data_IF_400011681614
#
_entry.id   IF_400011681614
#
_cell.length_a   1.000
_cell.length_b   1.000
_cell.length_c   1.000
_cell.angle_alpha   90.00
_cell.angle_beta   90.00
_cell.angle_gamma   90.00
#
_symmetry.space_group_name_H-M   'P 1'
#
loop_
_entity.id
_entity.type
_entity.pdbx_description
1 polymer ?
#
# COMPACT_ATOMS: atom_id res chain seq x y z
N UNK A 1 7.64 -3.22 10.97
CA UNK A 1 6.98 -3.39 12.59
C UNK A 1 7.42 -4.78 12.75
N UNK A 2 6.76 -5.89 11.78
CA UNK A 2 6.52 -7.04 11.91
C UNK A 2 7.89 -7.73 12.07
N UNK A 3 9.08 -6.94 10.90
CA UNK A 3 10.39 -7.96 11.13
C UNK A 3 11.04 -7.44 13.05
N UNK A 4 11.02 -6.62 13.11
CA UNK A 4 11.58 -5.71 14.47
C UNK A 4 10.99 -6.78 15.44
N UNK A 5 10.06 -7.04 15.39
CA UNK A 5 9.64 -7.88 16.64
C UNK A 5 9.19 -9.49 16.45
N UNK A 6 10.50 -10.02 15.46
CA UNK A 6 10.36 -11.37 14.77
C UNK A 6 9.14 -11.97 14.26
N UNK A 7 8.06 -11.23 13.81
CA UNK A 7 6.81 -11.88 13.60
C UNK A 7 6.83 -12.36 11.94
N UNK A 8 7.64 -11.65 11.61
CA UNK A 8 7.60 -11.46 9.59
C UNK A 8 7.77 -13.57 9.39
N UNK A 9 7.11 -13.74 8.49
CA UNK A 9 7.10 -15.40 8.69
C UNK A 9 8.28 -15.86 7.94
N UNK A 10 8.25 -15.02 6.69
CA UNK A 10 9.36 -15.01 5.76
C UNK A 10 10.69 -14.46 6.06
N UNK A 11 10.85 -14.01 7.16
CA UNK A 11 12.59 -13.00 7.08
C UNK A 11 13.07 -14.27 8.12
N UNK A 12 14.45 -14.08 7.64
CA UNK A 12 15.33 -15.06 7.93
C UNK A 12 16.65 -13.69 8.98
N UNK A 13 16.84 -13.98 9.98
CA UNK A 13 17.47 -13.09 10.91
C UNK A 13 19.32 -13.15 11.15
N UNK A 14 20.45 -12.45 10.86
CA UNK A 14 19.92 -10.97 11.18
C UNK A 14 19.73 -10.20 9.93
N UNK A 15 18.85 -9.32 9.93
CA UNK A 15 18.43 -9.05 8.35
C UNK A 15 18.83 -6.94 8.63
N UNK A 16 19.59 -6.56 7.31
CA UNK A 16 19.42 -4.85 7.35
C UNK A 16 17.83 -4.41 6.94
N UNK A 17 17.22 -4.04 7.68
CA UNK A 17 15.54 -3.68 7.30
C UNK A 17 15.58 -2.66 6.03
N UNK A 18 14.75 -2.01 5.57
CA UNK A 18 14.12 -0.69 4.58
C UNK A 18 13.62 -1.51 3.23
N UNK A 19 12.61 -0.91 2.77
CA UNK A 19 12.16 -1.27 1.30
C UNK A 19 11.14 -0.48 0.94
N UNK A 20 10.97 1.27 2.09
CA UNK A 20 10.42 1.97 1.07
C UNK A 20 11.46 3.15 1.44
N UNK A 21 11.77 3.56 0.17
CA UNK A 21 13.26 4.34 -0.24
C UNK A 21 13.19 5.56 -0.79
N UNK A 22 13.37 6.30 -0.56
CA UNK A 22 14.21 7.36 -1.77
C UNK A 22 15.83 7.48 -1.06
N UNK A 23 16.33 8.63 -2.78
CA UNK A 23 17.13 8.79 -2.44
C UNK A 23 18.25 9.22 -3.71
N UNK A 24 19.49 9.46 -3.86
CA UNK A 24 20.03 10.14 -4.34
C UNK A 24 21.18 9.15 -4.98
N UNK A 25 21.50 9.09 -6.20
CA UNK A 25 22.73 8.27 -7.09
C UNK A 25 24.16 9.23 -6.75
N UNK A 26 24.84 8.24 -6.45
CA UNK A 26 26.11 8.71 -5.64
C UNK A 26 26.98 8.32 -6.54
N UNK A 27 26.93 7.07 -7.43
CA UNK A 27 28.08 6.76 -8.19
C UNK A 27 27.14 5.66 -9.26
N UNK A 28 27.48 5.61 -10.31
CA UNK A 28 27.03 4.80 -11.20
C UNK A 28 28.13 3.37 -11.59
N UNK A 29 28.07 2.04 -11.89
CA UNK A 29 28.70 1.15 -12.46
C UNK A 29 29.30 1.38 -13.91
N UNK A 30 30.02 1.03 -14.22
CA UNK A 30 30.82 1.43 -15.89
C UNK A 30 29.65 1.09 -16.79
N UNK A 31 28.62 0.43 -16.93
CA UNK A 31 27.85 0.21 -17.86
C UNK A 31 26.07 0.09 -17.76
N UNK A 32 25.65 1.07 -16.80
CA UNK A 32 24.67 1.78 -16.44
C UNK A 32 24.50 2.80 -17.29
N UNK A 33 23.23 3.15 -18.07
CA UNK A 33 22.95 3.74 -19.00
C UNK A 33 21.57 4.78 -18.30
N UNK A 34 21.44 5.79 -18.44
CA UNK A 34 19.75 6.00 -18.59
C UNK A 34 19.81 7.17 -17.23
N UNK A 35 20.68 6.58 -16.58
CA UNK A 35 20.80 7.73 -14.97
C UNK A 35 22.08 8.63 -15.14
N UNK A 36 22.12 9.70 -13.93
CA UNK A 36 23.28 10.70 -13.89
C UNK A 36 23.48 10.27 -12.33
N UNK A 37 24.71 10.89 -11.55
CA UNK A 37 24.78 11.28 -10.68
C UNK A 37 24.25 12.55 -9.91
N UNK A 38 23.74 12.43 -8.57
CA UNK A 38 23.04 13.56 -8.16
C UNK A 38 21.35 13.49 -8.52
N UNK A 39 21.20 12.29 -9.48
CA UNK A 39 19.65 12.18 -9.95
C UNK A 39 18.92 11.89 -8.86
N UNK A 40 17.31 11.92 -8.45
CA UNK A 40 16.38 11.67 -6.84
C UNK A 40 16.04 10.16 -8.13
N UNK A 41 15.53 9.33 -6.80
CA UNK A 41 15.28 7.92 -7.02
C UNK A 41 14.92 7.39 -6.05
N UNK A 42 13.70 6.15 -6.47
CA UNK A 42 13.14 5.46 -5.40
C UNK A 42 13.63 3.97 -6.22
N UNK A 43 14.19 2.84 -5.16
CA UNK A 43 13.81 1.81 -6.06
C UNK A 43 13.06 0.53 -5.58
N UNK A 44 12.59 -0.80 -6.71
CA UNK A 44 11.63 -1.96 -6.69
C UNK A 44 12.33 -2.57 -5.78
N UNK A 45 12.27 -3.22 -4.31
CA UNK A 45 12.61 -4.48 -3.78
C UNK A 45 12.02 -5.47 -3.88
N UNK A 46 11.56 -5.70 -5.38
CA UNK A 46 11.16 -7.19 -5.49
C UNK A 46 12.73 -7.67 -5.78
N UNK A 47 13.20 -9.01 -5.72
CA UNK A 47 14.43 -9.78 -6.03
C UNK A 47 13.69 -10.89 -6.71
N UNK A 48 13.69 -10.83 -7.84
CA UNK A 48 12.64 -12.27 -8.76
C UNK A 48 14.08 -13.16 -9.54
N UNK A 49 13.25 -14.35 -9.67
CA UNK A 49 14.05 -15.16 -10.32
C UNK A 49 14.49 -14.85 -12.16
N UNK A 50 13.45 -14.29 -12.73
CA UNK A 50 13.79 -14.24 -13.77
C UNK A 50 13.02 -15.47 -14.60
N UNK A 51 13.08 -17.01 -14.03
CA UNK A 51 12.60 -17.86 -15.40
C UNK A 51 11.41 -18.80 -14.70
N UNK A 52 10.76 -18.48 -13.70
CA UNK A 52 9.55 -19.18 -13.42
C UNK A 52 8.16 -19.18 -14.37
N UNK A 53 7.37 -19.56 -14.41
CA UNK A 53 6.33 -18.89 -15.20
C UNK A 53 5.32 -17.58 -14.78
N UNK A 54 5.51 -17.24 -13.31
CA UNK A 54 5.09 -15.78 -13.46
C UNK A 54 6.34 -14.87 -13.77
N UNK A 55 7.40 -15.20 -13.81
CA UNK A 55 8.19 -13.84 -14.38
C UNK A 55 8.60 -14.10 -16.03
N UNK A 56 8.16 -15.46 -16.22
CA UNK A 56 8.19 -15.25 -17.85
C UNK A 56 6.90 -14.69 -18.72
N UNK A 57 5.94 -14.57 -17.53
CA UNK A 57 4.46 -13.48 -17.80
C UNK A 57 4.25 -12.57 -17.47
N UNK A 58 5.75 -12.13 -16.97
CA UNK A 58 5.43 -10.28 -16.65
C UNK A 58 4.88 -10.33 -15.57
N UNK A 59 4.41 -11.71 -14.25
CA UNK A 59 3.96 -10.88 -13.07
C UNK A 59 4.75 -11.25 -11.60
N UNK A 60 5.96 -10.49 -12.09
CA UNK A 60 7.03 -10.54 -11.16
C UNK A 60 6.90 -10.79 -9.43
N UNK A 61 5.13 -10.01 -8.81
CA UNK A 61 5.35 -9.61 -7.43
C UNK A 61 4.47 -11.42 -7.36
N UNK A 62 4.92 -12.21 -8.15
CA UNK A 62 3.96 -13.85 -8.00
C UNK A 62 5.74 -14.77 -8.00
N UNK A 63 7.05 -14.29 -8.38
CA UNK A 63 7.80 -14.99 -8.59
C UNK A 63 8.14 -16.36 -7.40
N UNK A 64 7.82 -17.13 -7.73
CA UNK A 64 8.39 -18.33 -6.85
C UNK A 64 8.79 -18.64 -6.30
N UNK A 65 10.24 -17.86 -6.36
CA UNK A 65 11.83 -17.35 -5.52
C UNK A 65 11.29 -16.53 -4.82
N UNK A 66 10.68 -15.68 -5.05
CA UNK A 66 10.38 -14.13 -4.80
C UNK A 66 11.15 -13.67 -2.96
N UNK A 67 12.56 -12.99 -3.40
CA UNK A 67 12.89 -12.42 -2.28
C UNK A 67 12.16 -10.78 -2.14
N UNK A 68 12.27 -10.26 -0.62
CA UNK A 68 12.11 -8.85 -0.56
C UNK A 68 13.45 -7.99 -0.02
N UNK A 69 13.69 -7.13 -0.49
CA UNK A 69 15.02 -6.09 0.31
C UNK A 69 14.38 -5.38 1.78
N UNK A 70 15.55 -6.09 2.94
CA UNK A 70 14.70 -5.86 4.07
C UNK A 70 14.00 -6.54 4.77
N UNK A 71 13.38 -8.05 4.30
CA UNK A 71 13.12 -9.61 4.70
C UNK A 71 14.02 -10.51 4.71
N UNK A 72 14.53 -10.72 2.96
CA UNK A 72 15.31 -12.32 2.86
C UNK A 72 16.58 -11.64 2.27
N UNK A 73 16.76 -10.68 1.68
CA UNK A 73 18.09 -9.37 1.53
C UNK A 73 18.51 -8.55 2.46
N UNK A 74 19.36 -8.18 2.00
CA UNK A 74 19.92 -6.99 2.79
C UNK A 74 18.89 -5.65 2.32
N UNK A 75 18.35 -5.23 3.70
CA UNK A 75 17.29 -3.84 3.13
C UNK A 75 18.34 -2.65 2.89
N UNK A 76 17.73 -1.49 2.44
CA UNK A 76 18.17 0.09 2.64
C UNK A 76 18.33 0.97 3.79
N UNK A 77 17.87 0.35 5.06
CA UNK A 77 18.87 1.38 6.04
C UNK A 77 20.23 1.03 6.48
N UNK A 78 20.74 2.16 5.07
CA UNK A 78 22.01 2.55 4.78
C UNK A 78 22.21 3.96 4.65
N UNK A 79 23.19 4.32 4.77
CA UNK A 79 23.53 5.55 4.30
C UNK A 79 23.89 5.08 2.80
N UNK A 80 24.45 4.39 2.28
CA UNK A 80 24.85 3.63 1.27
C UNK A 80 24.21 2.38 0.38
N UNK A 81 24.02 2.38 -0.14
CA UNK A 81 23.13 1.44 -1.21
C UNK A 81 23.27 0.68 -2.35
N UNK A 82 24.15 -0.13 -2.62
CA UNK A 82 24.35 -0.54 -3.82
C UNK A 82 23.36 -1.44 -4.58
N UNK A 83 22.83 -1.55 -5.35
CA UNK A 83 21.67 -1.62 -6.06
C UNK A 83 21.38 -1.92 -7.93
N UNK A 84 20.97 -3.52 -8.44
CA UNK A 84 21.00 -3.11 -9.59
C UNK A 84 19.99 -1.95 -10.28
N UNK A 85 20.39 -1.20 -11.20
CA UNK A 85 19.69 0.11 -12.34
C UNK A 85 18.74 -0.72 -12.41
N UNK A 86 18.07 -1.79 -12.99
CA UNK A 86 16.72 -2.06 -13.57
C UNK A 86 15.85 -2.30 -12.34
N UNK A 87 16.41 -1.83 -11.19
CA UNK A 87 15.31 -1.65 -9.98
C UNK A 87 15.22 0.03 -9.64
N UNK A 88 16.02 0.78 -10.10
CA UNK A 88 16.05 1.74 -9.89
C UNK A 88 14.70 2.61 -10.43
N UNK A 89 14.15 3.68 -10.33
CA UNK A 89 13.00 4.32 -10.77
C UNK A 89 12.88 6.03 -10.73
N UNK A 90 13.72 6.77 -11.43
CA UNK A 90 13.65 8.19 -11.46
C UNK A 90 12.57 8.93 -11.12
N UNK A 91 12.84 9.89 -9.90
CA UNK A 91 11.94 10.11 -9.18
C UNK A 91 11.75 11.74 -9.83
N UNK A 92 10.73 12.53 -10.05
CA UNK A 92 10.81 14.51 -10.63
C UNK A 92 11.48 14.86 -9.32
N UNK A 93 11.87 16.15 -9.84
CA UNK A 93 13.19 17.13 -9.34
C UNK A 93 12.55 17.59 -8.24
N UNK A 94 11.29 18.06 -8.12
CA UNK A 94 10.81 18.76 -7.46
C UNK A 94 9.67 17.62 -6.25
N UNK A 95 9.79 16.47 -6.64
CA UNK A 95 9.48 15.46 -5.38
C UNK A 95 10.19 15.22 -4.80
N UNK A 96 9.39 15.77 -3.03
CA UNK A 96 10.76 15.41 -1.82
C UNK A 96 10.80 14.06 -1.77
N UNK A 97 12.14 13.94 -0.81
CA UNK A 97 12.70 12.25 -0.47
C UNK A 97 11.62 11.88 0.15
N UNK A 98 10.48 12.57 1.12
CA UNK A 98 9.47 11.23 1.69
C UNK A 98 8.47 11.14 0.75
N UNK A 99 7.96 11.76 -0.21
CA UNK A 99 7.24 11.25 -1.07
C UNK A 99 7.68 10.54 -1.88
N UNK A 100 9.05 10.23 -2.19
CA UNK A 100 9.94 9.03 -2.90
C UNK A 100 9.67 7.78 -2.28
N UNK A 101 10.03 7.67 -0.92
CA UNK A 101 9.79 6.83 0.16
C UNK A 101 8.86 6.40 0.00
N UNK A 102 7.43 7.03 -0.43
CA UNK A 102 6.16 6.38 -0.25
C UNK A 102 5.71 5.79 -1.55
N UNK A 103 6.10 6.09 -2.76
CA UNK A 103 5.47 5.52 -3.91
C UNK A 103 6.04 4.09 -3.51
N UNK A 104 6.69 3.20 -2.99
CA UNK A 104 6.31 2.16 -2.87
C UNK A 104 5.37 1.53 -2.14
N UNK A 105 4.60 1.84 -0.86
CA UNK A 105 3.47 1.39 -0.43
C UNK A 105 2.25 2.47 -1.51
N UNK A 106 2.46 3.21 -2.06
CA UNK A 106 1.59 3.68 -2.88
C UNK A 106 1.05 2.34 -4.10
N UNK A 107 2.43 2.22 -4.77
CA UNK A 107 2.24 1.14 -5.45
C UNK A 107 1.51 0.12 -5.52
N UNK A 108 1.81 -0.39 -4.29
CA UNK A 108 0.96 -1.60 -3.94
C UNK A 108 -0.86 -0.54 -3.98
N UNK A 109 -1.12 0.15 -3.63
CA UNK A 109 -2.14 0.87 -3.08
C UNK A 109 -2.78 0.98 -5.32
N UNK A 110 -2.04 1.08 -5.96
CA UNK A 110 -2.34 1.70 -7.39
C UNK A 110 -2.34 0.36 -7.68
N UNK A 111 -1.74 -0.39 -7.27
CA UNK A 111 -1.68 -2.49 -7.82
C UNK A 111 -3.04 -2.74 -7.19
N UNK A 112 -3.70 -2.56 -6.39
CA UNK A 112 -4.89 -3.28 -5.75
C UNK A 112 -6.31 -2.47 -6.00
N UNK A 113 -6.20 -1.33 -6.83
CA UNK A 113 -7.44 -0.36 -7.02
C UNK A 113 -7.14 -0.99 -8.98
N UNK A 114 -6.56 -0.85 -9.93
CA UNK A 114 -5.92 -2.00 -10.82
C UNK A 114 -6.76 -3.44 -11.19
N UNK A 115 -6.59 -4.09 -9.89
CA UNK A 115 -7.10 -5.25 -9.62
C UNK A 115 -8.38 -5.51 -9.99
N UNK A 116 -9.51 -4.20 -9.69
CA UNK A 116 -10.80 -4.18 -9.85
C UNK A 116 -11.07 -3.86 -11.26
N UNK A 117 -9.92 -3.79 -11.76
CA UNK A 117 -10.13 -2.89 -13.17
C UNK A 117 -10.58 -1.57 -13.65
N UNK A 118 -10.87 -1.37 -14.52
CA UNK A 118 -11.27 0.56 -14.53
C UNK A 118 -12.17 0.86 -13.58
N UNK A 119 -11.76 1.42 -12.39
CA UNK A 119 -12.81 2.57 -11.35
C UNK A 119 -13.72 3.34 -11.85
N UNK A 120 -12.81 3.96 -12.65
CA UNK A 120 -13.68 5.44 -13.43
C UNK A 120 -15.26 5.42 -13.13
N UNK A 121 -15.83 6.19 -12.30
CA UNK A 121 -17.50 6.64 -12.16
C UNK A 121 -18.00 5.48 -11.11
N UNK A 122 -17.34 4.53 -10.91
CA UNK A 122 -17.78 3.81 -9.93
C UNK A 122 -17.04 4.51 -8.81
N UNK A 123 -18.43 3.79 -7.30
CA UNK A 123 -18.81 4.12 -6.06
C UNK A 123 -17.61 2.95 -5.57
N UNK A 124 -17.17 3.69 -4.75
CA UNK A 124 -15.84 2.70 -4.07
C UNK A 124 -15.98 2.62 -2.42
N UNK A 125 -16.17 0.92 -1.56
CA UNK A 125 -16.07 1.29 -0.35
C UNK A 125 -14.09 0.25 -0.02
N UNK A 126 -14.13 1.28 1.35
CA UNK A 126 -12.20 0.67 1.75
C UNK A 126 -12.49 0.29 2.71
N UNK A 127 -12.36 -1.29 3.40
CA UNK A 127 -12.32 -1.27 4.82
C UNK A 127 -11.17 -1.43 5.60
N UNK A 128 -11.00 -0.12 6.24
CA UNK A 128 -9.37 0.07 7.59
C UNK A 128 -8.77 0.95 6.56
N UNK A 129 -9.10 2.27 7.75
CA UNK A 129 -7.78 3.41 7.50
C UNK A 129 -6.80 3.29 7.66
N UNK A 130 -5.99 2.51 7.69
CA UNK A 130 -5.00 2.33 7.61
C UNK A 130 -4.25 3.17 6.94
N UNK A 131 -2.30 2.98 6.83
CA UNK A 131 -2.02 3.61 5.53
C UNK A 131 -2.08 3.38 4.16
N UNK A 132 -2.47 1.64 4.40
CA UNK A 132 -2.72 1.03 2.60
C UNK A 132 -4.00 1.42 2.75
N UNK A 133 -5.00 1.34 3.23
CA UNK A 133 -6.73 1.68 2.83
C UNK A 133 -6.33 3.27 2.52
N UNK A 134 -5.99 4.52 3.30
CA UNK A 134 -6.31 5.85 2.89
C UNK A 134 -5.58 6.01 1.43
N UNK A 135 -4.23 5.29 0.65
CA UNK A 135 -3.81 5.39 -0.43
C UNK A 135 -4.29 4.31 -1.65
N UNK A 136 -5.15 3.35 -0.83
CA UNK A 136 -6.64 2.96 -2.08
C UNK A 136 -7.08 3.84 -1.91
N UNK A 137 -7.78 4.31 -1.30
CA UNK A 137 -9.09 5.09 -1.30
C UNK A 137 -8.49 6.56 -2.26
N UNK A 138 -7.84 7.00 -2.01
CA UNK A 138 -7.01 8.35 -2.10
C UNK A 138 -6.72 7.46 -4.50
N UNK A 139 -6.15 6.42 -4.25
CA UNK A 139 -5.88 6.05 -5.40
C UNK A 139 -7.31 5.97 -6.21
N UNK A 140 -8.03 5.41 -6.02
CA UNK A 140 -9.20 5.32 -6.55
C UNK A 140 -9.81 6.53 -6.46
N UNK A 141 -9.87 7.51 -6.00
CA UNK A 141 -10.53 8.68 -5.98
C UNK A 141 -9.34 9.14 -7.72
N UNK A 142 -8.08 9.41 -7.67
CA UNK A 142 -7.07 9.61 -8.47
C UNK A 142 -7.07 9.27 -9.87
N UNK A 143 -7.76 7.79 -9.87
CA UNK A 143 -8.31 7.49 -11.13
C UNK A 143 -9.39 7.31 -11.63
N UNK A 144 -10.88 8.40 -11.04
CA UNK A 144 -11.59 8.72 -10.74
C UNK A 144 -12.45 7.97 -11.10
N UNK A 145 -12.70 7.56 -9.68
CA UNK A 145 -13.91 7.06 -9.03
C UNK A 145 -15.31 8.16 -9.00
N UNK A 146 -16.12 7.46 -8.72
CA UNK A 146 -17.17 9.09 -8.68
C UNK A 146 -17.36 9.17 -7.11
N UNK A 147 -17.30 8.26 -6.27
CA UNK A 147 -16.92 8.29 -4.25
C UNK A 147 -16.30 7.35 -3.69
N UNK A 148 -15.75 7.47 -2.80
CA UNK A 148 -14.94 6.81 -2.01
C UNK A 148 -15.26 6.69 -0.76
N UNK A 149 -15.84 5.33 -0.24
CA UNK A 149 -16.03 5.28 1.57
C UNK A 149 -15.23 4.65 2.38
N UNK A 150 -14.79 5.37 2.97
CA UNK A 150 -13.76 4.52 3.98
C UNK A 150 -13.67 4.13 5.95
N UNK A 151 -13.80 2.94 5.85
CA UNK A 151 -14.01 2.50 7.00
C UNK A 151 -13.51 2.24 8.47
N UNK A 152 -13.36 2.49 9.32
CA UNK A 152 -12.25 2.29 10.80
C UNK A 152 -12.97 2.32 11.82
N UNK A 153 -12.43 2.22 12.93
CA UNK A 153 -12.93 1.94 14.40
C UNK A 153 -12.26 3.12 15.19
N UNK A 154 -11.03 3.83 14.33
CA UNK A 154 -10.28 4.94 14.60
C UNK A 154 -11.11 6.22 14.28
N UNK A 155 -11.37 7.33 15.13
CA UNK A 155 -11.70 8.61 14.85
C UNK A 155 -10.54 9.41 13.98
N UNK A 156 -9.45 8.90 14.90
CA UNK A 156 -8.14 9.39 14.55
C UNK A 156 -7.54 9.33 13.17
N UNK A 157 -7.90 8.17 12.92
CA UNK A 157 -7.62 7.48 11.45
C UNK A 157 -8.25 8.03 9.89
N UNK A 158 -9.40 8.13 10.44
CA UNK A 158 -10.64 8.50 9.65
C UNK A 158 -10.69 10.28 9.18
N UNK A 159 -9.96 10.99 10.42
CA UNK A 159 -9.76 11.98 10.30
C UNK A 159 -8.53 12.46 9.11
N UNK A 160 -7.37 11.48 9.33
CA UNK A 160 -6.38 11.31 8.52
C UNK A 160 -6.81 11.25 7.05
N UNK A 161 -8.24 10.01 6.60
CA UNK A 161 -8.41 9.97 5.65
C UNK A 161 -9.29 10.98 4.76
N UNK A 162 -9.85 11.83 6.01
CA UNK A 162 -10.63 13.25 5.43
C UNK A 162 -9.79 14.07 5.41
N UNK A 163 -8.38 14.08 5.69
CA UNK A 163 -7.56 15.27 5.51
C UNK A 163 -7.18 14.86 4.06
N UNK A 164 -6.83 13.84 3.69
CA UNK A 164 -6.52 13.34 2.18
C UNK A 164 -7.53 13.10 1.57
N UNK A 165 -8.84 13.88 1.50
CA UNK A 165 -9.73 14.18 0.79
C UNK A 165 -10.59 12.73 0.26
N UNK A 166 -11.04 11.84 0.89
CA UNK A 166 -11.73 10.76 1.02
C UNK A 166 -13.23 11.36 1.69
N UNK A 167 -14.31 11.16 0.43
CA UNK A 167 -15.60 11.19 0.31
C UNK A 167 -16.68 11.42 2.25
N UNK A 168 -16.61 10.19 2.18
CA UNK A 168 -17.13 9.20 2.90
C UNK A 168 -16.36 8.66 4.05
N UNK A 169 -16.16 8.78 5.57
CA UNK A 169 -15.40 8.55 6.50
C UNK A 169 -16.15 7.73 7.80
N UNK A 170 -16.16 6.50 7.96
CA UNK A 170 -17.38 6.13 8.95
C UNK A 170 -16.77 5.11 9.77
N UNK A 171 -16.91 5.28 11.00
CA UNK A 171 -16.41 4.57 12.46
C UNK A 171 -17.90 3.62 12.23
N UNK A 172 -17.15 2.23 12.34
CA UNK A 172 -17.97 1.06 12.69
C UNK A 172 -18.81 0.78 13.89
N UNK A 173 -17.80 1.22 14.91
CA UNK A 173 -18.42 1.52 16.23
C UNK A 173 -19.56 2.38 16.46
N UNK A 174 -19.34 3.00 15.68
CA UNK A 174 -20.66 4.47 15.31
C UNK A 174 -22.28 3.99 14.64
N UNK A 175 -21.36 3.45 13.67
CA UNK A 175 -22.36 3.22 12.22
C UNK A 175 -22.15 2.07 11.43
N UNK A 176 -23.20 1.14 11.78
CA UNK A 176 -23.50 0.19 10.96
C UNK A 176 -22.55 0.53 9.50
N UNK A 177 -22.15 -0.77 8.76
CA UNK A 177 -21.05 0.01 7.14
C UNK A 177 -22.31 -0.66 6.46
N UNK A 178 -23.15 -1.50 6.05
CA UNK A 178 -24.30 -1.20 5.60
C UNK A 178 -25.28 0.08 5.59
N UNK A 179 -25.82 -0.18 6.66
CA UNK A 179 -26.47 1.50 6.95
C UNK A 179 -25.93 2.48 6.18
N UNK A 180 -24.35 2.56 6.42
CA UNK A 180 -23.96 4.48 6.00
C UNK A 180 -23.66 3.42 4.22
N UNK A 181 -23.65 2.77 3.72
CA UNK A 181 -23.40 1.82 2.28
C UNK A 181 -24.57 2.61 1.93
N UNK A 182 -25.95 2.46 2.26
CA UNK A 182 -27.27 2.63 1.87
C UNK A 182 -27.65 4.16 1.78
N UNK A 183 -27.24 4.88 3.01
CA UNK A 183 -27.24 6.32 3.20
C UNK A 183 -26.41 7.11 2.04
N UNK A 184 -24.97 7.02 1.76
CA UNK A 184 -23.94 7.46 0.92
C UNK A 184 -23.98 7.46 -0.35
N UNK A 185 -24.28 6.05 -0.49
CA UNK A 185 -24.16 5.68 -2.27
C UNK A 185 -25.72 5.08 -2.74
N UNK A 186 -26.82 5.37 -1.68
CA UNK A 186 -28.17 4.85 -2.27
C UNK A 186 -28.55 2.95 -2.55
N UNK A 187 -28.90 2.81 -3.15
CA UNK A 187 -29.46 1.53 -3.17
C UNK A 187 -28.04 0.41 -3.71
N UNK A 188 -27.64 0.73 -4.61
CA UNK A 188 -27.07 0.24 -5.94
C UNK A 188 -25.50 0.06 -4.75
N UNK A 189 -25.40 0.64 -3.90
CA UNK A 189 -24.15 0.35 -2.39
C UNK A 189 -23.08 0.46 -3.30
N UNK A 190 -21.84 -0.16 -3.00
CA UNK A 190 -20.52 -0.39 -3.91
C UNK A 190 -20.27 -0.85 -5.14
N UNK A 191 -19.58 -0.46 -6.14
CA UNK A 191 -19.16 -1.22 -6.79
C UNK A 191 -18.27 -2.32 -6.76
N UNK A 192 -17.10 -2.02 -5.74
CA UNK A 192 -15.97 -2.44 -5.46
C UNK A 192 -15.64 -2.49 -3.98
N UNK A 193 -15.57 -3.33 -3.55
CA UNK A 193 -14.71 -3.17 -2.14
C UNK A 193 -14.04 -3.89 -1.68
N UNK A 194 -12.58 -2.54 -1.09
CA UNK A 194 -11.40 -3.45 -0.84
C UNK A 194 -11.48 -3.61 0.52
N UNK A 195 -10.78 -4.81 1.17
CA UNK A 195 -10.77 -5.16 2.30
C UNK A 195 -8.89 -4.92 2.68
N UNK A 196 -8.21 -3.35 3.10
CA UNK A 196 -7.30 -3.33 3.87
C UNK A 196 -7.17 -3.62 5.16
N UNK A 197 -8.00 -4.54 6.16
CA UNK A 197 -7.92 -4.42 7.53
C UNK A 197 -7.28 -6.07 7.54
N UNK A 198 -8.14 -6.95 7.36
CA UNK A 198 -7.47 -8.17 6.76
C UNK A 198 -7.88 -9.21 8.29
N UNK A 199 -9.34 -8.76 8.34
CA UNK A 199 -9.70 -9.93 9.35
C UNK A 199 -10.93 -10.68 9.32
N UNK A 200 -12.02 -11.40 9.93
CA UNK A 200 -13.15 -11.90 9.64
C UNK A 200 -13.91 -11.51 9.57
N UNK A 201 -14.32 -10.41 10.66
CA UNK A 201 -14.95 -8.89 10.60
C UNK A 201 -15.17 -8.25 9.44
N UNK A 202 -14.04 -7.44 8.65
CA UNK A 202 -13.65 -6.56 7.88
C UNK A 202 -14.34 -7.63 6.86
N UNK A 203 -14.18 -8.59 6.58
CA UNK A 203 -14.08 -9.63 5.74
C UNK A 203 -15.70 -10.61 5.34
N UNK A 204 -16.17 -10.55 6.55
CA UNK A 204 -17.69 -10.76 6.43
C UNK A 204 -18.69 -9.56 6.35
N UNK A 205 -17.75 -8.42 6.30
CA UNK A 205 -18.62 -6.99 6.17
C UNK A 205 -18.76 -7.12 4.67
N UNK A 206 -17.84 -7.30 4.27
CA UNK A 206 -17.60 -7.16 2.66
C UNK A 206 -18.80 -8.29 2.12
N UNK A 207 -18.56 -9.27 2.72
CA UNK A 207 -19.37 -10.21 1.78
C UNK A 207 -20.83 -10.19 2.00
N UNK A 208 -20.87 -9.73 3.72
CA UNK A 208 -22.77 -9.59 3.31
C UNK A 208 -23.37 -8.33 3.03
N UNK A 209 -22.62 -7.13 2.80
CA UNK A 209 -23.06 -6.11 2.53
C UNK A 209 -22.84 -5.75 0.69
N UNK A 210 -21.88 -6.57 0.28
CA UNK A 210 -21.65 -6.60 -1.04
C UNK A 210 -22.65 -6.66 -1.98
N UNK A 211 -23.04 -5.97 -3.30
CA UNK A 211 -23.75 -5.44 -4.02
C UNK A 211 -23.70 -6.91 -5.12
N UNK A 212 -24.87 -7.73 -4.94
CA UNK A 212 -25.16 -8.93 -5.89
C UNK A 212 -24.30 -8.43 -7.44
N UNK A 213 -23.27 -9.39 -7.70
CA UNK A 213 -22.33 -9.39 -8.53
C UNK A 213 -21.35 -8.30 -9.03
N UNK A 214 -21.12 -7.75 -7.76
CA UNK A 214 -19.93 -6.48 -7.34
C UNK A 214 -18.58 -7.42 -7.33
N UNK A 215 -17.53 -6.42 -6.89
CA UNK A 215 -15.83 -6.83 -6.50
C UNK A 215 -16.00 -7.28 -5.16
N UNK A 216 -15.10 -8.08 -4.57
CA UNK A 216 -14.50 -7.56 -3.40
C UNK A 216 -12.67 -8.10 -3.61
N UNK A 217 -12.18 -7.20 -3.40
CA UNK A 217 -10.55 -7.09 -3.14
C UNK A 217 -9.70 -7.40 -2.02
N UNK A 218 -9.35 -8.34 -1.62
CA UNK A 218 -8.72 -8.23 -0.64
C UNK A 218 -7.25 -7.78 -0.55
N UNK A 219 -6.57 -7.08 -0.44
CA UNK A 219 -5.42 -5.73 -0.17
C UNK A 219 -4.76 -6.43 1.23
N UNK A 220 -5.28 -6.79 2.44
CA UNK A 220 -4.76 -6.83 3.62
C UNK A 220 -4.22 -8.54 3.75
N UNK A 221 -2.81 -8.62 4.28
CA UNK A 221 -2.23 -10.07 4.84
C UNK A 221 -3.07 -10.28 5.96
N UNK A 222 -3.68 -11.38 6.02
CA UNK A 222 -4.24 -12.36 7.15
C UNK A 222 -3.57 -12.84 7.82
N UNK A 223 -3.44 -12.61 8.80
CA UNK A 223 -2.81 -13.18 9.80
C UNK A 223 -2.46 -15.25 9.94
N UNK A 224 -3.52 -15.45 9.59
CA UNK A 224 -4.40 -17.39 9.36
C UNK A 224 -4.61 -17.29 8.83
N UNK A 225 -5.75 -18.58 9.07
CA UNK A 225 -7.23 -19.08 8.03
C UNK A 225 -8.45 -18.20 8.30
N UNK A 226 -9.12 -17.52 7.48
CA UNK A 226 -10.17 -16.72 7.98
C UNK A 226 -11.36 -17.53 7.63
N UNK A 227 -12.82 -17.05 8.37
CA UNK A 227 -13.96 -17.20 8.07
C UNK A 227 -14.68 -16.91 7.17
N UNK A 228 -15.36 -17.65 6.51
CA UNK A 228 -15.54 -17.23 4.57
C UNK A 228 -17.06 -17.55 4.66
N UNK A 229 -18.18 -16.81 4.26
CA UNK A 229 -19.32 -17.79 4.20
C UNK A 229 -19.71 -17.88 2.43
N UNK A 230 -19.21 -18.94 2.21
CA UNK A 230 -18.74 -19.07 0.78
C UNK A 230 -20.31 -19.05 0.33
N UNK A 231 -21.75 -19.49 0.99
CA UNK A 231 -23.05 -19.99 0.04
C UNK A 231 -23.38 -18.39 0.36
N UNK A 232 -23.48 -17.26 0.71
CA UNK A 232 -23.46 -16.14 0.15
C UNK A 232 -22.67 -15.61 -0.78
N UNK A 233 -21.13 -15.67 -0.82
CA UNK A 233 -20.17 -15.49 -1.84
C UNK A 233 -20.94 -15.56 -3.35
N UNK A 234 -21.31 -17.09 -3.17
CA UNK A 234 -21.71 -18.13 -4.68
C UNK A 234 -23.08 -17.31 -5.10
N UNK A 235 -24.35 -17.19 -4.11
CA UNK A 235 -25.28 -16.72 -3.87
C UNK A 235 -25.52 -15.35 -4.84
N UNK A 236 -24.63 -14.65 -4.63
CA UNK A 236 -24.72 -13.25 -4.94
C UNK A 236 -23.34 -13.25 -6.14
N UNK A 237 -23.11 -14.05 -6.54
CA UNK A 237 -21.88 -14.09 -7.48
C UNK A 237 -20.77 -13.07 -7.58
N UNK A 238 -20.25 -13.03 -6.47
CA UNK A 238 -19.34 -11.86 -6.06
C UNK A 238 -18.15 -12.57 -6.35
N UNK A 239 -17.07 -11.53 -7.31
CA UNK A 239 -16.09 -11.38 -7.49
C UNK A 239 -14.99 -11.24 -5.86
N UNK A 240 -14.27 -12.67 -5.72
CA UNK A 240 -13.45 -12.19 -4.77
C UNK A 240 -11.58 -12.70 -5.15
N UNK A 241 -10.96 -11.11 -5.39
CA UNK A 241 -10.03 -11.36 -5.94
C UNK A 241 -9.01 -10.98 -5.26
N UNK A 242 -7.53 -10.77 -4.88
CA UNK A 242 -6.48 -10.58 -3.97
C UNK A 242 -5.51 -9.83 -5.04
N UNK A 243 -4.78 -8.66 -4.20
CA UNK A 243 -4.18 -8.55 -4.61
C UNK A 243 -2.50 -9.07 -3.97
N UNK A 244 -1.40 -8.77 -4.89
CA UNK A 244 -0.15 -9.03 -4.37
C UNK A 244 0.84 -7.91 -4.47
N UNK A 245 1.49 -7.03 -3.47
CA UNK A 245 2.05 -6.29 -3.87
C UNK A 245 2.39 -5.17 -5.36
N UNK A 246 2.57 -5.18 -6.06
CA UNK A 246 3.03 -4.33 -7.35
C UNK A 246 3.82 -4.76 -8.64
N UNK A 247 3.34 -4.03 -9.24
CA UNK A 247 4.68 -4.23 -10.80
C UNK A 247 5.62 -2.73 -11.28
N UNK A 248 6.33 -3.02 -12.42
CA UNK A 248 6.93 -1.52 -12.72
C UNK A 248 6.15 -0.98 -12.65
N UNK A 249 4.57 -0.88 -13.87
CA UNK A 249 3.87 -0.14 -13.88
C UNK A 249 3.13 0.78 -12.94
N UNK A 250 2.99 0.19 -11.98
CA UNK A 250 2.46 0.34 -10.56
C UNK A 250 3.14 2.05 -9.99
N UNK A 251 4.46 1.87 -9.93
CA UNK A 251 5.14 2.74 -9.59
C UNK A 251 5.03 4.32 -10.96
N UNK A 252 5.30 3.96 -11.99
CA UNK A 252 5.25 4.60 -12.98
C UNK A 252 3.85 5.63 -12.66
N UNK A 253 2.47 4.59 -12.51
CA UNK A 253 1.61 5.78 -11.88
C UNK A 253 1.41 6.26 -10.97
N UNK A 254 2.02 5.36 -9.74
CA UNK A 254 2.30 6.23 -8.33
C UNK A 254 2.71 7.48 -8.60
N UNK A 255 3.91 7.63 -9.05
CA UNK A 255 4.59 9.24 -9.19
C UNK A 255 3.65 9.92 -10.03
N UNK A 256 3.30 9.24 -11.40
CA UNK A 256 2.55 10.26 -11.55
C UNK A 256 0.54 10.78 -11.23
N UNK A 257 0.44 9.86 -9.78
CA UNK A 257 -0.47 10.37 -8.89
C UNK A 257 -0.41 11.49 -8.17
N UNK A 258 0.73 11.42 -7.62
CA UNK A 258 1.14 12.27 -6.64
C UNK A 258 1.92 13.71 -7.73
N UNK A 259 2.22 13.44 -8.51
CA UNK A 259 2.90 14.85 -9.32
C UNK A 259 1.80 15.54 -9.92
N UNK A 260 0.33 15.01 -10.28
CA UNK A 260 -0.94 15.60 -10.50
C UNK A 260 -1.48 16.10 -9.35
N UNK A 261 -0.85 15.81 -7.94
CA UNK A 261 -1.86 16.15 -6.79
C UNK A 261 -2.93 15.57 -6.70
N UNK A 262 -3.12 14.12 -7.03
CA UNK A 262 -3.84 13.33 -6.90
C UNK A 262 -4.12 12.41 -5.57
N UNK A 263 -3.08 12.37 -5.37
CA UNK A 263 -3.04 11.20 -3.85
C UNK A 263 -1.86 12.39 -3.14
N UNK A 264 -1.92 12.68 -2.15
CA UNK A 264 -1.36 12.88 -0.95
C UNK A 264 -0.56 12.41 0.03
N UNK A 265 0.72 12.51 0.17
CA UNK A 265 1.25 11.58 0.79
C UNK A 265 1.48 11.92 2.14
N UNK A 266 2.18 13.40 2.14
CA UNK A 266 2.17 14.30 3.21
C UNK A 266 1.67 14.00 4.77
N UNK A 267 0.51 13.85 4.53
CA UNK A 267 -0.76 13.74 5.85
C UNK A 267 -0.52 12.32 6.50
N UNK A 268 0.29 11.47 5.83
CA UNK A 268 0.82 10.26 6.21
C UNK A 268 1.55 10.24 6.86
N UNK A 269 2.53 10.90 7.09
CA UNK A 269 3.99 10.82 7.88
C UNK A 269 3.45 11.75 8.96
N UNK A 270 3.41 10.51 10.39
CA UNK A 270 3.22 11.03 11.23
C UNK A 270 4.48 11.61 12.28
N UNK A 271 5.68 11.21 11.91
CA UNK A 271 7.29 11.79 12.48
C UNK A 271 7.92 11.18 11.64
N UNK A 272 9.28 11.75 11.73
CA UNK A 272 10.38 11.65 11.34
C UNK A 272 11.86 11.48 12.79
N UNK A 273 12.45 10.75 12.17
CA UNK A 273 13.46 10.19 13.46
C UNK A 273 15.14 10.38 12.56
N UNK A 274 15.96 10.73 13.21
CA UNK A 274 17.22 10.55 12.71
C UNK A 274 18.00 9.39 12.74
N UNK A 275 18.50 8.81 11.79
CA UNK A 275 19.46 7.66 11.62
C UNK A 275 19.72 6.71 12.83
N UNK A 276 20.77 7.39 13.69
CA UNK A 276 21.00 6.83 15.27
C UNK A 276 20.16 6.82 16.08
N UNK A 277 18.85 7.67 16.01
CA UNK A 277 17.93 6.59 17.21
C UNK A 277 16.48 5.94 16.22
N UNK A 278 17.47 5.04 15.19
CA UNK A 278 16.88 3.69 14.63
C UNK A 278 15.07 3.11 15.46
N UNK A 279 16.17 2.73 16.77
CA UNK A 279 15.63 1.96 17.93
C UNK A 279 14.65 2.82 18.47
N UNK A 280 14.79 4.05 18.51
CA UNK A 280 13.55 4.90 19.40
C UNK A 280 12.15 5.44 18.24
N UNK A 281 12.61 4.87 17.15
CA UNK A 281 11.33 5.25 16.11
C UNK A 281 10.35 3.98 16.33
N UNK A 282 10.94 2.88 16.22
CA UNK A 282 10.24 1.36 16.70
C UNK A 282 9.80 1.65 17.91
N UNK A 283 10.10 1.84 19.11
CA UNK A 283 9.52 2.16 20.34
C UNK A 283 8.18 3.31 20.29
N UNK A 284 8.47 4.24 19.74
CA UNK A 284 7.80 5.46 19.23
C UNK A 284 6.45 4.75 18.25
N UNK A 285 6.78 3.76 17.76
CA UNK A 285 5.65 3.04 16.87
C UNK A 285 4.75 2.19 17.57
N UNK A 286 5.53 1.55 18.33
CA UNK A 286 4.70 0.46 19.94
C UNK A 286 4.06 1.48 20.53
N UNK A 287 4.33 2.80 21.32
CA UNK A 287 3.84 3.35 22.02
C UNK A 287 2.70 4.18 21.55
N UNK A 288 2.27 4.50 20.15
CA UNK A 288 1.87 5.28 19.48
C UNK A 288 1.05 4.67 18.55
N UNK A 289 0.48 2.98 18.64
CA UNK A 289 -0.05 2.65 17.31
C UNK A 289 -1.66 2.91 16.77
N UNK A 290 -2.15 3.54 17.79
CA UNK A 290 -3.40 3.76 17.12
C UNK A 290 -3.32 5.44 16.10
N UNK A 291 -2.50 6.15 16.36
CA UNK A 291 -1.67 7.87 16.34
C UNK A 291 -0.90 7.74 15.07
N UNK A 292 -0.27 6.44 14.86
CA UNK A 292 0.86 6.39 13.89
C UNK A 292 0.49 6.21 12.43
N UNK A 293 1.11 6.54 11.54
CA UNK A 293 0.52 6.06 9.81
C UNK A 293 1.74 5.55 9.41
N UNK A 294 2.60 6.61 9.03
CA UNK A 294 4.17 6.59 8.78
C UNK A 294 5.41 7.15 9.29
N UNK A 295 6.47 6.33 9.59
CA UNK A 295 7.44 7.11 10.43
C UNK A 295 8.90 7.13 9.50
N UNK A 296 9.15 7.77 9.33
CA UNK A 296 10.44 8.51 8.53
C UNK A 296 12.05 8.53 8.97
N UNK A 297 12.60 7.92 8.48
CA UNK A 297 13.74 7.93 9.11
C UNK A 297 14.87 8.45 7.91
N UNK A 298 15.22 10.15 8.56
CA UNK A 298 16.27 10.42 8.11
C UNK A 298 17.88 10.11 7.90
N UNK A 299 18.11 9.86 6.87
CA UNK A 299 19.79 9.11 6.67
C UNK A 299 20.26 10.34 6.24
N UNK A 300 20.81 11.30 7.04
CA UNK A 300 22.05 12.25 7.29
C UNK A 300 23.07 11.82 6.79
N UNK A 301 23.92 12.48 6.30
CA UNK A 301 24.88 12.65 5.02
C UNK A 301 26.19 13.05 6.61
#
# INVERSE_FOLDING_TARGET
>A
IHVYHGKHPFTSYPVTQGHEVSGEIVKLGENVKGFTVGQKITIQPQVVCGECYPCRHGKYSLCEKLKVMGFQTTGTASEYFAVDAAKVTALPEEMSYDEGAMIEPLAVAVHAVKRAGDVKGMKIAVLGAGPIGILVAQTAKGLGAESVMITDVSDLRLEKAKECGVDFCVNTRKKDFGDAMLEDFGPDKADVIYDCAGNDITMGQAIKYARKGSSIILVAVFAGMANIDLAVLNDHELDLNTSMMYRNEDYIEAIRLVNENKVLLKPLISKHFAFKDYKAAYEYIDANRETTMKVIMDIDK
#
